data_IF_147970021904
#
_entry.id   IF_147970021904
#
_cell.length_a   1.000
_cell.length_b   1.000
_cell.length_c   1.000
_cell.angle_alpha   90.00
_cell.angle_beta   90.00
_cell.angle_gamma   90.00
#
_symmetry.space_group_name_H-M   'P 1'
#
loop_
_entity.id
_entity.type
_entity.pdbx_description
1 polymer ?
#
# COMPACT_ATOMS: atom_id res chain seq x y z
N UNK A 1 -12.51 53.93 -44.33
CA UNK A 1 -13.94 54.62 -43.95
C UNK A 1 -14.46 52.97 -44.48
N UNK A 2 -16.21 53.47 -44.54
CA UNK A 2 -17.16 53.02 -44.72
C UNK A 2 -16.87 51.69 -46.01
N UNK A 3 -17.92 50.56 -46.14
CA UNK A 3 -18.87 49.64 -45.50
C UNK A 3 -18.64 48.36 -46.30
N UNK A 4 -19.96 47.50 -46.27
CA UNK A 4 -21.05 47.06 -45.53
C UNK A 4 -21.78 45.78 -45.77
N UNK A 5 -23.03 45.50 -44.71
CA UNK A 5 -23.43 44.17 -45.60
C UNK A 5 -22.87 43.22 -45.29
N UNK A 6 -23.64 41.75 -44.43
CA UNK A 6 -24.63 41.31 -44.05
C UNK A 6 -25.19 40.59 -44.73
N UNK A 7 -25.95 39.07 -43.93
CA UNK A 7 -26.70 38.03 -44.16
C UNK A 7 -26.27 36.51 -44.39
N UNK A 8 -26.84 35.84 -44.16
CA UNK A 8 -28.15 35.30 -43.41
C UNK A 8 -27.89 34.19 -42.62
N UNK A 9 -28.88 33.31 -41.58
CA UNK A 9 -30.08 32.65 -41.84
C UNK A 9 -29.92 32.12 -40.53
N UNK A 10 -31.20 31.91 -40.07
CA UNK A 10 -31.50 30.80 -38.92
C UNK A 10 -32.51 30.33 -38.77
N UNK A 11 -32.83 29.22 -39.05
CA UNK A 11 -34.20 28.27 -38.95
C UNK A 11 -33.36 26.72 -39.17
N UNK A 12 -33.98 25.43 -38.00
CA UNK A 12 -35.00 25.29 -37.44
C UNK A 12 -34.85 24.12 -37.07
N UNK A 13 -35.15 23.95 -35.45
CA UNK A 13 -35.96 22.36 -35.30
C UNK A 13 -35.24 21.20 -35.36
N UNK A 14 -34.79 20.50 -34.64
CA UNK A 14 -34.40 18.46 -34.43
C UNK A 14 -34.88 17.89 -33.59
N UNK A 15 -35.90 18.07 -32.55
CA UNK A 15 -36.11 17.81 -31.54
C UNK A 15 -36.80 16.11 -32.00
N UNK A 16 -35.49 14.81 -31.62
CA UNK A 16 -35.75 13.35 -30.98
C UNK A 16 -35.31 13.18 -30.08
N UNK A 17 -36.10 12.56 -29.12
CA UNK A 17 -36.41 12.06 -27.91
C UNK A 17 -35.79 10.40 -28.26
N UNK A 18 -35.01 10.09 -27.75
CA UNK A 18 -34.46 8.81 -27.64
C UNK A 18 -35.30 8.10 -26.21
N UNK A 19 -35.80 6.55 -26.72
CA UNK A 19 -36.43 6.24 -25.63
C UNK A 19 -35.01 5.87 -24.35
N UNK A 20 -36.12 5.73 -22.94
CA UNK A 20 -35.43 5.19 -22.07
C UNK A 20 -35.39 3.47 -21.93
N UNK A 21 -34.43 2.50 -22.56
CA UNK A 21 -34.43 1.23 -22.91
C UNK A 21 -34.49 0.70 -21.45
N UNK A 22 -35.22 -0.23 -20.68
CA UNK A 22 -34.89 -0.93 -18.97
C UNK A 22 -33.77 -2.03 -19.03
N UNK A 23 -32.58 -1.55 -18.72
CA UNK A 23 -31.28 -2.35 -19.02
C UNK A 23 -31.73 -3.80 -17.55
N UNK A 24 -32.08 -4.61 -17.98
CA UNK A 24 -32.74 -6.01 -17.12
C UNK A 24 -31.37 -6.79 -16.58
N UNK A 25 -30.44 -6.36 -15.46
CA UNK A 25 -29.34 -6.88 -15.19
C UNK A 25 -29.66 -8.65 -15.03
N UNK A 26 -29.43 -9.34 -15.95
CA UNK A 26 -29.18 -10.05 -15.65
C UNK A 26 -27.60 -10.59 -14.55
N UNK A 27 -27.92 -11.81 -13.63
CA UNK A 27 -27.12 -11.92 -12.86
C UNK A 27 -26.18 -12.96 -13.63
N UNK A 28 -24.85 -13.31 -13.69
CA UNK A 28 -23.96 -13.85 -13.79
C UNK A 28 -23.28 -14.49 -12.78
N UNK A 29 -23.85 -16.13 -12.76
CA UNK A 29 -23.46 -16.70 -12.01
C UNK A 29 -21.99 -17.54 -12.40
N UNK A 30 -21.23 -17.61 -12.23
CA UNK A 30 -19.88 -17.95 -12.46
C UNK A 30 -19.96 -19.60 -12.46
N UNK A 31 -19.91 -20.09 -13.64
CA UNK A 31 -19.46 -21.61 -13.89
C UNK A 31 -18.51 -21.96 -13.58
N UNK A 32 -17.34 -22.45 -12.81
CA UNK A 32 -16.27 -22.93 -12.53
C UNK A 32 -15.49 -23.92 -13.87
N UNK A 33 -14.71 -24.01 -14.29
CA UNK A 33 -14.05 -24.97 -15.25
C UNK A 33 -14.88 -26.55 -15.31
N UNK A 34 -15.28 -27.30 -16.31
CA UNK A 34 -15.65 -28.67 -16.23
C UNK A 34 -15.17 -29.39 -15.40
N UNK A 35 -16.11 -30.56 -14.77
CA UNK A 35 -15.40 -31.71 -14.02
C UNK A 35 -14.97 -32.82 -14.24
N UNK A 36 -13.75 -33.20 -14.15
CA UNK A 36 -13.36 -34.73 -13.80
C UNK A 36 -14.12 -35.65 -13.32
N UNK A 37 -14.77 -36.14 -13.51
CA UNK A 37 -15.69 -37.22 -13.38
C UNK A 37 -14.60 -38.75 -12.50
N UNK A 38 -14.25 -38.62 -11.34
CA UNK A 38 -14.07 -39.85 -11.19
C UNK A 38 -15.02 -41.09 -10.79
N UNK A 39 -14.63 -42.58 -10.68
CA UNK A 39 -14.74 -43.54 -11.21
C UNK A 39 -16.00 -43.87 -10.31
N UNK A 40 -16.33 -43.86 -8.42
CA UNK A 40 -17.41 -44.28 -7.69
C UNK A 40 -18.97 -43.65 -7.73
N UNK A 41 -18.90 -42.56 -8.95
CA UNK A 41 -20.35 -42.45 -9.65
C UNK A 41 -21.27 -41.62 -8.22
N UNK A 42 -20.19 -40.84 -6.97
CA UNK A 42 -21.15 -40.27 -6.23
C UNK A 42 -21.16 -38.68 -6.30
N UNK A 43 -21.95 -37.83 -6.80
CA UNK A 43 -22.12 -36.47 -6.75
C UNK A 43 -21.74 -36.37 -4.70
N UNK A 44 -20.66 -35.46 -4.89
CA UNK A 44 -20.68 -34.70 -3.11
C UNK A 44 -21.27 -33.51 -3.44
N UNK A 45 -22.11 -33.17 -3.58
CA UNK A 45 -22.53 -31.78 -3.58
C UNK A 45 -22.47 -30.44 -2.04
N UNK A 46 -21.32 -30.53 -2.21
CA UNK A 46 -20.98 -30.09 -0.66
C UNK A 46 -21.48 -28.56 -1.05
N UNK A 47 -21.97 -27.94 -1.61
CA UNK A 47 -22.69 -26.89 -1.57
C UNK A 47 -23.65 -26.34 -0.68
N UNK A 48 -23.79 -26.48 0.32
CA UNK A 48 -24.49 -25.90 1.31
C UNK A 48 -23.83 -24.57 1.59
N UNK A 49 -23.87 -23.11 1.10
CA UNK A 49 -23.33 -22.07 1.73
C UNK A 49 -23.87 -21.66 3.03
N UNK A 50 -22.81 -21.83 3.72
CA UNK A 50 -23.03 -21.85 5.34
C UNK A 50 -24.18 -20.82 5.62
N UNK A 51 -24.57 -20.29 6.28
CA UNK A 51 -25.27 -18.90 6.87
C UNK A 51 -24.08 -18.43 7.63
N UNK A 52 -24.22 -17.34 7.28
CA UNK A 52 -23.23 -16.18 8.23
C UNK A 52 -23.62 -16.18 9.72
N UNK A 53 -24.71 -15.64 9.44
CA UNK A 53 -25.58 -15.64 11.12
C UNK A 53 -26.40 -17.07 10.77
N UNK A 54 -27.06 -17.83 12.05
CA UNK A 54 -28.17 -18.33 12.71
C UNK A 54 -29.04 -17.72 12.45
N UNK A 55 -30.57 -17.89 12.81
CA UNK A 55 -31.76 -16.89 13.11
C UNK A 55 -31.61 -16.70 14.33
N UNK A 56 -31.18 -17.26 15.33
CA UNK A 56 -31.19 -16.73 17.15
C UNK A 56 -29.99 -15.77 16.58
N UNK A 57 -28.50 -15.77 16.51
CA UNK A 57 -27.60 -15.22 15.87
C UNK A 57 -27.91 -13.41 15.49
N UNK A 58 -29.23 -13.09 14.67
CA UNK A 58 -29.26 -12.44 13.53
C UNK A 58 -30.52 -11.42 14.34
N UNK A 59 -31.08 -12.78 15.54
CA UNK A 59 -32.08 -11.62 16.09
C UNK A 59 -31.16 -11.43 17.10
N UNK A 60 -30.14 -11.86 17.66
CA UNK A 60 -29.09 -11.31 19.05
C UNK A 60 -28.73 -10.36 18.57
N UNK A 61 -28.14 -9.91 17.23
CA UNK A 61 -27.75 -8.77 16.20
C UNK A 61 -28.64 -7.71 16.07
N UNK A 62 -29.79 -7.95 16.16
CA UNK A 62 -30.42 -6.72 15.84
C UNK A 62 -31.27 -6.34 17.11
N UNK A 63 -31.23 -6.82 18.17
CA UNK A 63 -31.46 -6.55 19.63
C UNK A 63 -30.44 -5.66 20.10
N UNK A 64 -28.75 -5.87 19.61
CA UNK A 64 -27.59 -5.54 20.08
C UNK A 64 -27.27 -3.67 18.97
N UNK A 65 -28.12 -3.75 18.00
CA UNK A 65 -27.82 -2.57 17.18
C UNK A 65 -29.20 -1.73 17.85
N UNK A 66 -30.80 -2.49 18.30
CA UNK A 66 -32.06 -1.34 18.79
C UNK A 66 -31.07 -1.17 19.45
N UNK A 67 -30.49 -1.52 20.55
CA UNK A 67 -29.83 -0.92 22.15
C UNK A 67 -28.71 0.47 21.90
N UNK A 68 -28.33 0.22 20.58
CA UNK A 68 -27.65 1.76 20.75
C UNK A 68 -28.13 3.06 20.84
N UNK A 69 -28.10 3.72 22.27
CA UNK A 69 -28.58 5.25 22.61
C UNK A 69 -27.43 5.82 22.30
N UNK A 70 -27.39 7.14 22.02
CA UNK A 70 -28.32 6.86 20.66
C UNK A 70 -28.16 6.64 19.53
N UNK A 71 -28.53 6.34 18.32
CA UNK A 71 -28.81 5.58 16.97
C UNK A 71 -27.82 5.90 16.55
N UNK A 72 -26.65 5.31 15.68
CA UNK A 72 -25.19 5.53 15.17
C UNK A 72 -25.92 6.66 14.08
N UNK A 73 -25.56 7.63 13.88
CA UNK A 73 -25.33 8.69 12.56
C UNK A 73 -25.09 8.19 11.51
N UNK A 74 -25.67 8.97 10.26
CA UNK A 74 -25.23 8.29 8.77
C UNK A 74 -23.26 9.07 8.81
N UNK A 75 -22.74 9.74 9.41
CA UNK A 75 -21.64 10.15 9.92
C UNK A 75 -21.04 9.10 10.21
N UNK A 76 -21.49 8.25 12.05
CA UNK A 76 -20.89 7.55 12.40
C UNK A 76 -20.52 6.19 11.63
N UNK A 77 -21.74 5.99 10.86
CA UNK A 77 -21.80 4.66 9.90
C UNK A 77 -21.05 4.29 8.72
N UNK A 78 -20.31 5.97 8.17
CA UNK A 78 -19.55 6.34 7.07
C UNK A 78 -18.32 5.74 7.67
N UNK A 79 -17.78 6.21 8.73
CA UNK A 79 -16.66 5.97 9.50
C UNK A 79 -16.45 4.91 10.01
N UNK A 80 -17.33 4.15 10.37
CA UNK A 80 -17.48 2.58 10.36
C UNK A 80 -17.56 2.08 9.57
N UNK A 81 -17.94 2.09 8.06
CA UNK A 81 -17.94 1.36 7.01
C UNK A 81 -16.40 1.46 6.29
N UNK A 82 -16.01 3.05 6.60
CA UNK A 82 -14.52 2.65 6.24
C UNK A 82 -13.62 2.48 7.12
N UNK A 83 -13.97 2.13 8.37
CA UNK A 83 -13.32 0.94 9.34
C UNK A 83 -13.70 -0.41 9.05
N UNK A 84 -14.46 -0.58 8.44
CA UNK A 84 -14.77 -2.25 7.87
C UNK A 84 -14.06 -2.50 6.96
N UNK A 85 -14.22 -2.18 5.80
CA UNK A 85 -13.50 -2.18 4.51
C UNK A 85 -12.63 -1.59 4.12
N UNK A 86 -11.74 -0.54 5.64
CA UNK A 86 -10.30 -0.19 5.49
C UNK A 86 -10.25 0.83 4.37
N UNK A 87 -11.47 1.39 4.20
CA UNK A 87 -11.73 2.25 2.62
C UNK A 87 -11.49 2.17 0.95
N UNK A 88 -12.50 0.07 1.07
CA UNK A 88 -12.83 0.15 -0.02
C UNK A 88 -14.40 -0.73 -0.13
N UNK A 89 -15.03 0.61 0.36
CA UNK A 89 -16.59 0.41 1.18
C UNK A 89 -17.24 0.24 -0.46
N UNK A 90 -17.97 -0.77 -0.57
CA UNK A 90 -18.56 -1.13 -1.54
C UNK A 90 -19.35 0.03 -1.95
N UNK A 91 -19.06 -0.10 -2.96
CA UNK A 91 -20.58 1.64 -3.84
C UNK A 91 -21.99 1.31 -3.58
N UNK A 92 -22.44 -0.67 -2.82
CA UNK A 92 -23.56 -0.56 -2.68
C UNK A 92 -24.31 -0.51 -1.40
N UNK A 93 -23.23 0.35 -0.37
CA UNK A 93 -23.45 0.40 0.61
C UNK A 93 -23.68 2.04 1.26
N UNK A 94 -24.96 2.21 1.66
CA UNK A 94 -25.32 3.93 1.56
C UNK A 94 -25.27 3.94 3.21
N UNK A 95 -23.99 4.85 3.82
CA UNK A 95 -24.26 4.76 5.44
C UNK A 95 -25.97 5.68 5.72
N UNK A 96 -26.31 6.20 5.04
CA UNK A 96 -27.81 6.71 5.15
C UNK A 96 -28.51 5.81 5.54
N UNK A 97 -28.57 4.14 4.92
CA UNK A 97 -29.89 3.28 5.55
C UNK A 97 -29.99 2.73 6.82
N UNK A 98 -28.63 2.99 7.75
CA UNK A 98 -28.84 2.62 8.89
C UNK A 98 -28.08 1.24 9.42
N UNK A 99 -27.80 1.12 10.28
CA UNK A 99 -27.11 -0.33 11.46
C UNK A 99 -27.16 -1.26 10.69
N UNK A 100 -29.07 -1.62 11.10
CA UNK A 100 -29.36 -3.09 10.80
C UNK A 100 -29.63 -3.08 9.62
N UNK A 101 -29.59 -2.18 7.96
CA UNK A 101 -30.10 -2.35 6.40
C UNK A 101 -28.59 -2.61 6.37
N UNK A 102 -27.60 -1.76 7.23
CA UNK A 102 -26.17 -2.32 5.99
C UNK A 102 -25.80 -3.31 6.96
N UNK A 103 -26.09 -3.52 8.24
CA UNK A 103 -25.50 -5.67 9.19
C UNK A 103 -26.15 -6.18 7.65
N UNK A 104 -27.78 -6.67 7.66
CA UNK A 104 -28.39 -7.34 6.63
C UNK A 104 -27.43 -7.52 4.95
N UNK A 105 -26.63 -5.89 4.92
CA UNK A 105 -26.08 -6.12 3.35
C UNK A 105 -24.60 -6.39 3.52
N UNK A 106 -24.16 -6.23 4.61
CA UNK A 106 -23.16 -7.16 5.33
C UNK A 106 -22.87 -8.57 5.57
N UNK A 107 -24.22 -9.02 5.41
CA UNK A 107 -24.02 -10.39 5.98
C UNK A 107 -24.51 -11.10 4.72
N UNK A 108 -25.03 -10.78 3.96
CA UNK A 108 -24.97 -10.97 2.22
C UNK A 108 -23.81 -11.06 1.34
N UNK A 109 -22.63 -10.47 2.01
CA UNK A 109 -21.67 -10.29 1.45
C UNK A 109 -20.69 -11.90 1.95
N UNK A 110 -19.99 -12.59 0.46
CA UNK A 110 -19.05 -13.64 0.43
C UNK A 110 -17.90 -13.20 0.84
N UNK A 111 -17.98 -14.28 1.91
CA UNK A 111 -16.16 -14.03 2.22
C UNK A 111 -15.46 -16.13 2.28
N UNK A 112 -14.55 -15.94 1.19
CA UNK A 112 -13.77 -17.08 1.69
C UNK A 112 -12.77 -17.79 2.60
N UNK A 113 -12.22 -16.71 2.69
CA UNK A 113 -10.87 -16.81 3.89
C UNK A 113 -10.69 -15.24 4.75
N UNK A 114 -11.12 -15.01 6.00
CA UNK A 114 -10.80 -13.64 6.50
C UNK A 114 -11.51 -13.64 7.84
N UNK A 115 -11.89 -12.56 8.18
CA UNK A 115 -13.15 -12.38 9.19
C UNK A 115 -14.00 -11.30 8.27
N UNK A 116 -15.50 -12.23 8.69
CA UNK A 116 -16.14 -11.36 8.03
C UNK A 116 -16.99 -10.23 8.22
N UNK A 117 -16.26 -9.26 6.57
CA UNK A 117 -17.49 -7.71 6.97
C UNK A 117 -18.00 -7.33 8.07
N UNK A 118 -19.10 -8.35 8.04
CA UNK A 118 -20.32 -7.68 9.47
C UNK A 118 -19.28 -8.25 11.00
N UNK A 119 -18.85 -9.05 10.70
CA UNK A 119 -18.41 -9.33 12.51
C UNK A 119 -16.74 -8.20 12.72
N UNK A 120 -16.41 -7.25 11.73
CA UNK A 120 -15.31 -6.22 11.34
C UNK A 120 -16.32 -4.51 11.77
N UNK A 121 -17.47 -4.65 10.80
CA UNK A 121 -18.77 -3.49 11.25
C UNK A 121 -19.07 -3.72 12.85
N UNK A 122 -19.43 -5.12 13.34
CA UNK A 122 -19.94 -4.84 14.43
C UNK A 122 -19.31 -5.10 15.74
N UNK A 123 -17.51 -4.92 15.39
CA UNK A 123 -16.90 -5.00 16.45
C UNK A 123 -16.18 -3.28 16.76
N UNK A 124 -16.25 -2.52 15.18
CA UNK A 124 -15.82 -1.43 15.04
C UNK A 124 -17.22 -0.13 15.56
N UNK A 125 -18.51 -0.84 15.70
CA UNK A 125 -19.41 -0.03 16.10
C UNK A 125 -19.40 0.25 17.72
N UNK A 126 -19.57 -0.84 18.42
CA UNK A 126 -19.22 -1.70 19.78
C UNK A 126 -17.89 -0.84 20.31
N UNK A 127 -16.78 -0.75 19.61
CA UNK A 127 -15.37 0.19 19.99
C UNK A 127 -15.97 1.71 20.27
N UNK A 128 -16.89 2.66 19.36
CA UNK A 128 -17.61 3.87 19.33
C UNK A 128 -18.35 4.09 20.17
N UNK A 129 -19.34 3.00 20.60
CA UNK A 129 -20.35 3.38 21.44
C UNK A 129 -19.84 2.76 23.00
N UNK A 130 -19.87 3.82 23.90
CA UNK A 130 -19.47 3.29 25.18
C UNK A 130 -19.95 2.29 26.32
N UNK A 131 -19.93 1.14 26.57
CA UNK A 131 -20.60 0.00 27.50
C UNK A 131 -20.90 -1.08 26.16
N UNK A 132 -20.98 -0.92 24.85
CA UNK A 132 -21.60 -1.57 24.04
C UNK A 132 -20.70 -2.53 23.72
N UNK A 133 -19.58 -2.54 23.62
CA UNK A 133 -18.61 -4.00 24.15
C UNK A 133 -18.90 -5.20 24.59
N UNK A 134 -19.89 -4.84 26.21
CA UNK A 134 -19.75 -5.74 27.07
C UNK A 134 -20.42 -6.70 26.31
N UNK A 135 -21.82 -6.15 25.73
CA UNK A 135 -22.69 -7.33 25.36
C UNK A 135 -22.23 -7.55 23.97
N UNK A 136 -22.37 -6.78 22.73
CA UNK A 136 -21.15 -7.50 21.59
C UNK A 136 -20.05 -8.65 21.44
N UNK A 137 -18.85 -7.70 22.66
CA UNK A 137 -18.00 -8.96 22.56
C UNK A 137 -18.38 -10.30 22.23
N UNK A 138 -19.27 -10.98 23.44
CA UNK A 138 -19.24 -12.07 23.36
C UNK A 138 -20.27 -12.43 22.56
N UNK A 139 -21.02 -11.98 21.91
CA UNK A 139 -21.60 -12.24 20.84
C UNK A 139 -20.94 -12.41 19.00
N UNK A 140 -20.04 -11.70 19.46
CA UNK A 140 -18.58 -11.83 18.50
C UNK A 140 -17.78 -13.23 18.03
N UNK A 141 -17.45 -13.35 19.72
CA UNK A 141 -17.17 -14.52 20.03
C UNK A 141 -17.96 -15.93 20.04
N UNK A 142 -19.36 -16.17 19.84
CA UNK A 142 -19.98 -17.56 19.37
C UNK A 142 -20.05 -17.12 18.20
N UNK A 143 -20.14 -16.57 17.23
CA UNK A 143 -20.39 -16.51 16.25
C UNK A 143 -18.85 -16.73 15.04
N UNK A 144 -18.06 -16.42 15.92
CA UNK A 144 -16.53 -16.66 15.35
C UNK A 144 -16.21 -18.17 15.99
N UNK A 145 -16.18 -18.10 16.86
CA UNK A 145 -16.18 -19.56 17.30
C UNK A 145 -17.16 -20.55 16.71
N UNK A 146 -18.35 -20.57 15.95
CA UNK A 146 -19.50 -21.47 15.18
C UNK A 146 -18.82 -21.62 13.83
N UNK A 147 -18.43 -20.50 13.43
CA UNK A 147 -17.37 -20.34 11.76
C UNK A 147 -16.38 -20.70 11.76
N UNK A 148 -15.73 -21.27 13.20
CA UNK A 148 -14.35 -22.06 13.09
C UNK A 148 -13.40 -20.96 12.43
N UNK A 149 -13.37 -19.48 12.81
CA UNK A 149 -12.06 -18.25 12.62
C UNK A 149 -11.26 -18.63 13.74
N UNK A 150 -9.78 -18.34 13.11
CA UNK A 150 -8.96 -18.00 14.43
C UNK A 150 -8.98 -17.90 15.55
N UNK A 151 -8.76 -18.07 16.86
CA UNK A 151 -9.10 -17.41 17.85
C UNK A 151 -7.84 -16.37 18.73
N UNK A 152 -6.45 -15.61 17.66
CA UNK A 152 -6.03 -15.23 17.38
C UNK A 152 -6.12 -14.03 16.22
N UNK A 153 -7.15 -14.16 15.52
CA UNK A 153 -7.79 -13.10 14.63
C UNK A 153 -9.16 -12.60 15.55
N UNK A 154 -9.78 -13.25 15.94
CA UNK A 154 -10.86 -13.19 16.82
C UNK A 154 -10.53 -12.04 18.04
N UNK A 155 -8.99 -12.52 18.89
CA UNK A 155 -8.26 -11.64 19.81
C UNK A 155 -8.18 -9.84 19.34
N UNK A 156 -7.38 -9.92 17.74
CA UNK A 156 -6.67 -8.89 17.56
C UNK A 156 -8.02 -8.14 17.05
N UNK A 157 -8.89 -8.62 16.34
CA UNK A 157 -10.43 -8.11 16.59
C UNK A 157 -10.85 -7.57 17.51
N UNK A 158 -10.93 -7.55 18.15
CA UNK A 158 -11.40 -7.71 19.93
C UNK A 158 -10.67 -6.78 20.95
N UNK A 159 -9.41 -6.70 20.60
CA UNK A 159 -8.18 -5.83 21.35
C UNK A 159 -8.86 -4.29 21.00
N UNK A 160 -8.98 -3.74 22.23
CA UNK A 160 -9.11 -2.32 22.30
C UNK A 160 -7.48 -1.99 21.25
N UNK A 161 -7.93 -1.17 20.33
CA UNK A 161 -6.78 0.05 19.87
C UNK A 161 -6.66 0.66 20.60
N UNK A 162 -5.84 0.93 21.38
CA UNK A 162 -5.68 2.30 22.58
C UNK A 162 -5.63 3.52 21.21
N UNK A 163 -6.79 4.46 21.82
CA UNK A 163 -7.19 5.51 21.23
C UNK A 163 -5.24 6.03 21.25
N UNK A 164 -4.76 6.59 19.63
CA UNK A 164 -3.64 6.82 19.24
C UNK A 164 -3.56 8.10 20.38
N UNK A 165 -2.38 8.36 21.35
CA UNK A 165 -2.14 10.11 21.58
C UNK A 165 -2.39 10.87 20.97
N UNK A 166 -3.60 11.84 20.96
CA UNK A 166 -3.44 12.77 19.66
C UNK A 166 -2.38 13.99 19.82
N UNK A 167 -1.71 14.28 20.71
CA UNK A 167 -0.48 14.80 21.42
C UNK A 167 0.78 13.78 20.67
N UNK A 168 0.87 12.76 20.24
CA UNK A 168 1.67 11.60 19.60
C UNK A 168 1.60 12.34 17.93
N UNK A 169 3.13 12.43 17.70
CA UNK A 169 2.93 12.96 15.87
C UNK A 169 3.66 11.90 14.96
N UNK A 170 2.19 11.58 13.98
CA UNK A 170 2.61 10.32 13.27
C UNK A 170 4.66 11.05 12.43
N UNK A 171 5.54 10.27 12.89
CA UNK A 171 6.88 9.94 12.09
C UNK A 171 6.91 9.65 11.12
N UNK A 172 6.50 8.29 10.52
CA UNK A 172 6.52 7.41 9.35
C UNK A 172 5.47 6.94 8.98
N UNK A 173 5.23 6.59 7.88
CA UNK A 173 3.97 6.01 6.95
C UNK A 173 5.06 4.89 6.28
N UNK A 174 4.45 3.57 6.32
CA UNK A 174 5.25 2.57 5.77
C UNK A 174 3.62 1.47 5.03
N UNK A 175 4.22 1.77 3.57
CA UNK A 175 2.92 0.91 2.75
C UNK A 175 3.69 -0.30 2.38
N UNK A 176 3.47 -1.32 2.26
CA UNK A 176 3.87 -2.78 1.90
C UNK A 176 3.04 -3.14 0.74
N UNK A 177 3.73 -3.50 -0.14
CA UNK A 177 3.08 -4.71 -1.39
C UNK A 177 3.61 -5.74 -1.31
N UNK A 178 2.51 -7.08 -0.69
CA UNK A 178 3.22 -8.13 -1.16
C UNK A 178 2.44 -8.97 -2.63
N UNK A 179 3.21 -9.74 -3.04
CA UNK A 179 2.89 -10.27 -3.87
C UNK A 179 1.75 -11.70 -3.15
N UNK A 180 0.70 -12.04 -3.89
CA UNK A 180 -0.20 -13.17 -3.60
C UNK A 180 0.57 -14.85 -3.53
N UNK A 181 0.37 -15.38 -2.85
CA UNK A 181 1.21 -16.80 -2.55
C UNK A 181 0.84 -17.62 -3.79
N UNK A 182 -0.44 -17.57 -4.32
CA UNK A 182 -0.86 -18.32 -5.38
C UNK A 182 -1.26 -17.92 -6.76
N UNK A 183 -0.78 -16.69 -7.01
CA UNK A 183 -0.75 -15.86 -8.29
C UNK A 183 0.11 -14.38 -8.40
N UNK A 184 0.81 -14.63 -9.23
CA UNK A 184 1.76 -13.48 -9.37
C UNK A 184 1.57 -11.94 -9.81
N UNK A 185 0.38 -12.65 -10.50
CA UNK A 185 -0.46 -11.13 -11.00
C UNK A 185 -1.27 -10.32 -9.63
N UNK A 186 -1.70 -11.06 -8.94
CA UNK A 186 -2.09 -10.68 -7.57
C UNK A 186 -1.09 -9.77 -6.27
N UNK A 187 -2.01 -9.03 -6.18
CA UNK A 187 -1.05 -8.14 -4.81
C UNK A 187 -2.04 -8.00 -3.45
N UNK A 188 -1.47 -7.79 -2.70
CA UNK A 188 -2.17 -7.39 -1.46
C UNK A 188 -0.87 -5.91 -0.92
N UNK A 189 -1.75 -5.04 -0.25
CA UNK A 189 -1.43 -3.78 0.26
C UNK A 189 -1.46 -4.13 1.88
N UNK A 190 -0.73 -3.77 2.76
CA UNK A 190 -0.48 -3.07 4.09
C UNK A 190 0.12 -1.90 4.30
N UNK A 191 -0.48 -1.32 5.24
CA UNK A 191 0.00 -0.03 5.57
C UNK A 191 0.56 0.30 7.49
N UNK A 192 1.36 0.69 7.92
CA UNK A 192 1.14 1.35 9.56
C UNK A 192 1.58 2.56 9.27
N UNK A 193 1.27 2.98 10.84
CA UNK A 193 2.06 4.40 11.11
C UNK A 193 3.00 3.89 12.07
N UNK A 194 4.45 4.96 12.19
CA UNK A 194 5.27 4.59 13.22
C UNK A 194 4.94 6.23 13.83
N UNK A 195 4.57 6.23 14.95
CA UNK A 195 4.75 7.15 15.70
C UNK A 195 5.83 7.86 16.88
N UNK A 196 6.35 9.16 16.77
CA UNK A 196 7.41 9.75 17.17
C UNK A 196 7.79 8.93 18.69
N UNK A 197 6.95 8.53 19.04
CA UNK A 197 7.32 7.64 21.06
C UNK A 197 7.84 6.45 20.54
N UNK A 198 7.70 6.10 19.32
CA UNK A 198 8.36 4.53 19.02
C UNK A 198 7.19 3.60 18.65
N UNK A 199 5.99 3.88 19.07
CA UNK A 199 4.52 2.94 19.08
C UNK A 199 4.44 2.93 17.08
N UNK A 200 3.95 2.02 17.18
CA UNK A 200 3.10 1.18 15.93
C UNK A 200 1.50 1.14 15.56
N UNK A 201 1.04 1.86 14.77
CA UNK A 201 -0.24 1.44 14.81
C UNK A 201 -0.78 1.05 13.33
N UNK A 202 -1.06 -0.52 12.87
CA UNK A 202 -1.44 -0.96 11.99
C UNK A 202 -2.58 -0.07 11.13
N UNK A 203 -2.04 0.72 9.51
CA UNK A 203 -3.38 1.28 9.65
C UNK A 203 -4.19 0.12 8.12
N UNK A 204 -4.87 -0.94 8.67
CA UNK A 204 -5.37 -2.05 8.36
C UNK A 204 -5.77 -1.87 6.72
N UNK A 205 -5.89 -2.60 6.20
CA UNK A 205 -5.84 -2.76 4.12
C UNK A 205 -6.44 -4.16 4.37
N UNK A 206 -7.26 -4.20 3.34
CA UNK A 206 -7.93 -5.22 2.66
C UNK A 206 -8.03 -4.85 1.34
N UNK A 207 -8.57 -6.50 0.55
CA UNK A 207 -8.74 -6.46 -0.74
C UNK A 207 -7.12 -7.40 -1.15
N UNK A 208 -7.58 -8.04 -2.75
CA UNK A 208 -6.43 -8.33 -3.33
C UNK A 208 -6.60 -7.38 -4.53
N UNK A 209 -5.66 -7.48 -5.55
CA UNK A 209 -5.62 -6.11 -5.95
C UNK A 209 -4.77 -6.64 -7.86
N UNK A 210 -5.01 -6.54 -8.71
CA UNK A 210 -4.26 -6.52 -10.26
C UNK A 210 -3.51 -5.52 -9.86
N UNK A 211 -2.31 -5.56 -10.70
CA UNK A 211 -0.97 -4.61 -11.14
C UNK A 211 -1.83 -2.94 -11.38
N UNK A 212 -2.42 -3.22 -12.11
CA UNK A 212 -3.38 -1.78 -12.32
C UNK A 212 -3.79 -1.00 -11.19
N UNK A 213 -4.29 -1.94 -10.37
CA UNK A 213 -5.25 -1.27 -9.08
C UNK A 213 -4.35 -0.71 -8.23
N UNK A 214 -3.25 -1.41 -8.04
CA UNK A 214 -2.05 -1.34 -6.85
C UNK A 214 -1.59 0.69 -6.80
N UNK A 215 -1.43 1.43 -7.97
CA UNK A 215 -1.83 2.59 -7.85
C UNK A 215 -3.10 3.57 -7.56
N UNK A 216 -4.11 2.98 -8.00
CA UNK A 216 -5.13 3.86 -7.12
C UNK A 216 -5.85 3.60 -6.18
N UNK A 217 -5.29 2.15 -5.83
CA UNK A 217 -5.74 1.80 -4.21
C UNK A 217 -4.86 2.64 -3.18
N UNK A 218 -3.45 2.84 -3.67
CA UNK A 218 -2.49 4.12 -2.78
C UNK A 218 -2.40 5.11 -2.52
N UNK A 219 -3.22 5.46 -3.76
CA UNK A 219 -3.49 7.21 -3.84
C UNK A 219 -5.20 7.18 -3.40
N UNK A 220 -6.04 6.37 -3.43
CA UNK A 220 -7.03 6.37 -2.30
C UNK A 220 -6.17 6.30 -0.62
N UNK A 221 -5.46 5.37 -0.49
CA UNK A 221 -4.80 5.57 0.69
C UNK A 221 -4.23 6.69 1.14
N UNK A 222 -3.27 7.15 0.23
CA UNK A 222 -2.75 8.29 0.75
C UNK A 222 -3.66 9.65 0.70
N UNK A 223 -4.40 10.11 -0.01
CA UNK A 223 -5.27 10.73 0.36
C UNK A 223 -5.91 11.08 1.64
N UNK A 224 -6.69 9.67 2.13
CA UNK A 224 -7.40 9.15 3.61
C UNK A 224 -6.19 9.83 4.61
N UNK A 225 -4.84 9.08 4.36
CA UNK A 225 -4.16 9.45 5.36
C UNK A 225 -3.67 10.67 5.33
N UNK A 226 -3.39 11.87 4.53
CA UNK A 226 -3.42 13.19 4.55
C UNK A 226 -4.52 13.58 5.47
N UNK A 227 -5.74 13.76 5.07
CA UNK A 227 -6.96 14.34 5.69
C UNK A 227 -6.58 14.12 7.48
N UNK A 228 -6.12 12.69 7.73
CA UNK A 228 -6.08 12.52 9.45
C UNK A 228 -4.85 13.73 9.68
N UNK A 229 -4.00 13.88 8.92
CA UNK A 229 -2.20 14.84 8.93
C UNK A 229 -2.89 16.30 9.00
N UNK A 230 -4.27 16.41 8.50
CA UNK A 230 -4.29 18.28 8.32
C UNK A 230 -4.64 18.48 9.88
N UNK A 231 -4.89 17.85 10.38
CA UNK A 231 -6.10 18.03 12.52
C UNK A 231 -4.37 17.81 12.92
N UNK A 232 -3.38 17.56 13.06
CA UNK A 232 -2.31 17.13 13.61
C UNK A 232 -1.22 18.18 12.95
N UNK A 233 -1.91 19.28 12.42
CA UNK A 233 -0.82 20.42 12.27
C UNK A 233 0.38 19.78 11.12
N UNK A 234 1.61 21.28 11.15
CA UNK A 234 2.32 20.93 9.93
C UNK A 234 3.61 19.83 11.03
N UNK A 235 3.61 18.33 9.95
CA UNK A 235 4.32 17.58 10.88
C UNK A 235 4.85 16.65 8.78
N UNK A 236 5.96 17.07 8.97
CA UNK A 236 6.66 16.08 7.59
C UNK A 236 6.67 14.49 8.11
N UNK A 237 5.73 13.83 7.72
CA UNK A 237 5.59 11.92 7.80
C UNK A 237 6.69 11.95 6.55
N UNK A 238 7.18 10.89 7.05
CA UNK A 238 8.84 10.13 5.76
C UNK A 238 7.49 9.05 5.25
N UNK A 239 7.89 8.63 3.67
CA UNK A 239 6.29 7.68 3.53
C UNK A 239 7.54 6.79 2.87
N UNK A 240 7.22 5.23 3.60
CA UNK A 240 8.30 3.94 3.09
C UNK A 240 7.44 3.40 2.33
N UNK A 241 8.05 2.71 0.85
CA UNK A 241 7.62 2.17 0.05
C UNK A 241 8.07 0.56 0.09
N UNK A 242 7.47 -0.25 0.55
CA UNK A 242 8.34 -1.68 0.79
C UNK A 242 7.48 -2.79 -0.45
N UNK A 243 8.42 -2.76 -1.61
CA UNK A 243 7.92 -3.13 -2.54
C UNK A 243 8.39 -4.60 -3.34
N UNK A 244 8.33 -5.83 -4.02
CA UNK A 244 8.75 -6.53 -4.18
C UNK A 244 10.02 -6.11 -5.92
N UNK A 245 10.67 -6.75 -6.29
CA UNK A 245 11.16 -6.63 -7.48
C UNK A 245 10.11 -6.05 -8.80
N UNK A 246 9.29 -7.09 -8.73
CA UNK A 246 8.22 -6.46 -10.01
C UNK A 246 7.31 -4.99 -9.93
N UNK A 247 7.72 -4.47 -8.72
CA UNK A 247 6.79 -3.35 -8.98
C UNK A 247 7.72 -1.63 -8.37
N UNK A 248 9.20 -1.86 -8.33
CA UNK A 248 10.25 -1.29 -8.04
C UNK A 248 10.61 0.15 -9.60
N UNK A 249 9.53 -0.35 -10.23
CA UNK A 249 9.45 0.16 -11.30
C UNK A 249 8.81 1.42 -11.21
N UNK A 250 7.43 1.56 -10.11
CA UNK A 250 6.60 2.30 -9.81
C UNK A 250 6.83 3.48 -9.54
N UNK A 251 6.08 4.83 -10.23
CA UNK A 251 6.31 6.13 -9.74
C UNK A 251 5.57 6.42 -8.75
N UNK A 252 5.91 5.61 -7.54
CA UNK A 252 5.28 6.38 -5.99
C UNK A 252 5.55 7.68 -5.34
N UNK A 253 6.84 8.56 -5.93
CA UNK A 253 6.80 9.82 -5.76
C UNK A 253 5.87 10.82 -6.30
N UNK A 254 5.08 10.13 -6.91
CA UNK A 254 3.70 10.62 -7.88
C UNK A 254 2.76 10.54 -7.48
N UNK A 255 2.55 10.15 -6.89
CA UNK A 255 1.08 8.83 -6.65
C UNK A 255 0.53 10.47 -5.74
N UNK A 256 -0.80 10.74 -6.08
CA UNK A 256 -2.11 11.83 -5.54
C UNK A 256 -2.06 11.78 -4.01
N UNK A 257 -1.56 12.98 -3.30
CA UNK A 257 -1.60 12.72 -1.76
C UNK A 257 -3.19 13.65 -1.40
N UNK A 258 -3.72 14.20 -2.65
CA UNK A 258 -4.73 15.30 -2.29
C UNK A 258 -5.79 14.82 -3.77
N UNK A 259 -6.60 16.18 -3.75
CA UNK A 259 -8.13 15.98 -5.04
C UNK A 259 -7.18 17.01 -5.69
N UNK A 260 -6.02 17.96 -5.58
CA UNK A 260 -5.38 18.93 -6.33
C UNK A 260 -4.51 18.20 -7.58
N UNK A 261 -4.30 18.57 -8.54
CA UNK A 261 -3.10 17.84 -9.51
C UNK A 261 -2.38 18.44 -9.55
N UNK A 262 -1.56 19.11 -8.60
CA UNK A 262 -0.32 20.30 -8.15
C UNK A 262 -0.10 19.10 -6.66
N UNK A 263 -0.23 18.23 -6.31
CA UNK A 263 0.52 17.28 -4.95
C UNK A 263 0.57 15.97 -5.12
N UNK A 264 1.68 15.86 -5.67
CA UNK A 264 2.45 14.45 -5.94
C UNK A 264 3.50 14.66 -4.65
N UNK A 265 2.67 12.83 -3.97
CA UNK A 265 3.30 12.74 -2.80
C UNK A 265 4.98 13.05 -2.62
N UNK A 266 6.07 12.90 -3.81
CA UNK A 266 7.38 13.23 -3.43
C UNK A 266 7.88 14.93 -3.48
N UNK A 267 6.39 15.60 -3.99
CA UNK A 267 6.69 17.16 -3.38
C UNK A 267 6.58 17.89 -1.79
N UNK A 268 5.24 16.92 -1.31
CA UNK A 268 4.69 16.98 -0.07
C UNK A 268 5.48 16.52 0.91
N UNK A 269 5.90 14.88 0.82
CA UNK A 269 6.51 14.54 1.69
C UNK A 269 7.86 13.83 1.31
N UNK A 270 8.74 13.36 2.01
CA UNK A 270 10.13 12.27 1.66
C UNK A 270 9.65 11.28 1.83
N UNK A 271 9.62 10.78 -0.14
CA UNK A 271 9.41 9.39 -0.63
C UNK A 271 11.00 8.16 0.04
N UNK A 272 10.91 7.58 0.17
CA UNK A 272 11.71 6.25 0.09
C UNK A 272 11.35 4.82 -0.32
N UNK A 273 11.71 4.44 -1.14
CA UNK A 273 11.53 2.78 -1.36
C UNK A 273 12.29 1.74 -0.75
N UNK A 274 12.05 0.66 -0.48
CA UNK A 274 12.77 -0.38 -0.27
C UNK A 274 11.88 -2.22 -0.60
N UNK A 275 13.29 -2.50 -0.96
CA UNK A 275 13.04 -4.23 -1.40
C UNK A 275 12.45 -5.21 -0.30
N UNK A 276 11.30 -6.01 -0.91
CA UNK A 276 10.82 -6.88 0.14
C UNK A 276 11.62 -7.99 -0.40
N UNK A 277 12.09 -8.42 -1.21
CA UNK A 277 12.84 -9.31 -1.79
C UNK A 277 14.07 -9.75 -0.99
N UNK A 278 14.71 -8.40 -0.29
CA UNK A 278 15.92 -8.52 0.37
C UNK A 278 15.65 -9.04 1.71
N UNK A 279 14.30 -8.36 2.54
CA UNK A 279 13.95 -9.10 3.68
C UNK A 279 13.83 -10.47 3.70
N UNK A 280 13.23 -11.40 2.87
CA UNK A 280 13.61 -12.79 2.34
C UNK A 280 14.64 -13.00 2.15
N UNK A 281 16.08 -12.57 1.32
CA UNK A 281 17.32 -12.94 1.25
C UNK A 281 17.99 -12.68 2.66
N UNK A 282 17.78 -13.66 3.52
CA UNK A 282 18.25 -13.48 5.21
C UNK A 282 19.79 -13.78 5.02
N UNK A 283 20.63 -13.83 3.42
CA UNK A 283 22.17 -14.16 3.46
C UNK A 283 22.57 -12.98 2.89
N UNK A 284 21.66 -11.75 2.41
CA UNK A 284 22.35 -9.96 2.00
C UNK A 284 21.98 -9.24 3.57
N UNK A 285 21.53 -10.05 4.72
CA UNK A 285 21.10 -9.53 5.90
C UNK A 285 22.75 -8.94 6.97
N UNK A 286 23.70 -9.69 6.77
CA UNK A 286 24.69 -9.47 7.55
C UNK A 286 25.86 -8.55 6.80
N UNK A 287 25.79 -8.30 5.07
CA UNK A 287 26.48 -7.22 4.67
C UNK A 287 25.34 -6.11 5.12
N UNK A 288 24.10 -6.07 4.81
CA UNK A 288 23.10 -4.71 4.89
C UNK A 288 23.59 -4.23 6.48
N UNK A 289 22.95 -5.14 7.11
CA UNK A 289 23.33 -4.67 8.61
C UNK A 289 24.57 -3.43 8.87
N UNK A 290 25.61 -4.01 8.47
CA UNK A 290 27.16 -3.85 8.29
C UNK A 290 27.42 -2.17 7.86
N UNK A 291 27.05 -2.17 6.18
CA UNK A 291 26.91 -1.21 5.28
C UNK A 291 25.72 -0.05 6.15
N UNK A 292 24.65 -0.83 6.63
CA UNK A 292 23.57 0.33 7.49
C UNK A 292 24.50 0.58 8.66
N UNK A 293 24.95 0.40 9.81
CA UNK A 293 25.78 0.96 10.71
C UNK A 293 26.52 1.56 10.31
N UNK A 294 27.63 1.74 9.16
CA UNK A 294 28.68 2.17 8.58
C UNK A 294 28.07 3.88 8.14
N UNK A 295 26.83 3.55 7.35
CA UNK A 295 26.44 4.70 7.22
C UNK A 295 25.69 5.82 8.39
N UNK A 296 25.55 5.02 9.64
CA UNK A 296 24.44 5.87 10.76
C UNK A 296 25.75 6.07 11.86
N UNK A 297 27.04 5.58 12.04
CA UNK A 297 28.39 6.20 12.58
C UNK A 297 28.71 7.38 12.23
N UNK A 298 28.54 7.72 10.85
CA UNK A 298 29.78 9.00 10.23
C UNK A 298 30.88 8.34 10.30
N UNK A 299 31.80 9.30 10.29
CA UNK A 299 33.27 9.62 10.54
C UNK A 299 34.13 9.00 9.78
N UNK A 300 33.64 8.21 8.36
CA UNK A 300 34.16 7.91 7.44
C UNK A 300 34.01 9.33 6.50
N UNK A 301 35.12 9.27 5.63
CA UNK A 301 34.74 10.38 4.55
C UNK A 301 33.60 10.03 3.21
N UNK A 302 32.58 11.19 3.62
CA UNK A 302 31.61 11.10 2.82
C UNK A 302 31.58 10.43 1.59
N UNK A 303 32.59 11.46 0.74
CA UNK A 303 33.16 10.90 -0.68
C UNK A 303 34.00 9.45 -0.71
N UNK A 304 33.97 8.86 -0.31
CA UNK A 304 34.47 6.90 -0.20
C UNK A 304 33.24 6.36 -0.26
N UNK A 305 32.15 6.88 0.76
CA UNK A 305 30.78 5.91 0.94
C UNK A 305 30.01 6.04 0.36
N UNK A 306 30.08 7.02 -0.91
CA UNK A 306 29.08 6.91 -2.13
C UNK A 306 30.31 6.58 -3.46
N UNK A 307 29.18 6.21 -4.49
CA UNK A 307 29.48 6.49 -6.06
C UNK A 307 28.43 6.63 -6.76
N UNK A 308 29.08 6.78 -8.30
CA UNK A 308 28.23 6.94 -9.29
C UNK A 308 28.59 6.30 -10.84
N UNK A 309 27.65 5.10 -11.22
CA UNK A 309 27.76 4.62 -12.63
C UNK A 309 26.87 5.61 -12.98
N UNK A 310 27.39 6.61 -14.28
CA UNK A 310 27.09 6.57 -15.39
C UNK A 310 27.65 5.28 -16.37
N UNK A 311 26.69 5.20 -17.34
CA UNK A 311 27.54 4.26 -18.52
C UNK A 311 26.66 4.30 -19.59
N UNK A 312 27.26 5.08 -20.59
CA UNK A 312 26.33 4.99 -21.81
C UNK A 312 26.48 3.98 -22.55
N UNK A 313 25.82 3.70 -23.53
CA UNK A 313 25.70 2.33 -24.16
C UNK A 313 27.07 2.78 -25.62
N UNK A 314 27.88 1.65 -26.20
CA UNK A 314 28.07 0.62 -25.99
C UNK A 314 28.82 0.26 -25.51
N UNK A 315 29.52 -0.90 -24.33
CA UNK A 315 30.50 -1.28 -24.02
C UNK A 315 30.22 -2.93 -23.75
N UNK A 316 31.52 -3.41 -23.80
CA UNK A 316 31.59 -5.31 -23.11
C UNK A 316 30.68 -5.16 -22.04
N UNK A 317 29.73 -5.91 -22.12
CA UNK A 317 29.19 -6.67 -20.87
C UNK A 317 29.94 -6.99 -19.74
N UNK A 318 31.06 -7.53 -19.86
CA UNK A 318 31.91 -8.00 -18.68
C UNK A 318 32.72 -7.16 -17.94
N UNK A 319 33.24 -5.91 -18.77
CA UNK A 319 33.78 -4.70 -18.42
C UNK A 319 33.19 -4.26 -17.49
N UNK A 320 31.50 -3.99 -17.55
CA UNK A 320 30.62 -3.46 -17.08
C UNK A 320 30.43 -3.98 -15.40
N UNK A 321 30.55 -5.56 -15.76
CA UNK A 321 29.86 -6.63 -14.72
C UNK A 321 31.07 -6.46 -13.63
N UNK A 322 32.07 -6.52 -14.19
CA UNK A 322 33.65 -6.38 -13.19
C UNK A 322 33.98 -4.94 -12.69
N UNK A 323 33.54 -3.90 -13.02
CA UNK A 323 33.25 -2.81 -12.56
C UNK A 323 32.65 -2.38 -11.40
N UNK A 324 31.50 -2.76 -11.72
CA UNK A 324 30.11 -3.12 -11.18
C UNK A 324 30.29 -3.86 -9.35
N UNK A 325 30.83 -5.01 -9.74
CA UNK A 325 31.91 -5.69 -9.10
C UNK A 325 33.03 -5.37 -7.75
N UNK A 326 34.21 -4.29 -8.37
CA UNK A 326 34.89 -3.77 -7.85
C UNK A 326 34.36 -2.91 -7.04
N UNK A 327 33.13 -1.99 -7.89
CA UNK A 327 32.52 -1.27 -6.57
C UNK A 327 31.93 -1.91 -5.23
N UNK A 328 31.03 -2.50 -5.86
CA UNK A 328 30.52 -3.43 -4.77
C UNK A 328 30.78 -4.33 -3.54
N UNK A 329 32.35 -4.41 -3.46
CA UNK A 329 33.62 -5.03 -2.95
C UNK A 329 34.18 -4.37 -1.78
N UNK A 330 33.65 -2.80 -2.48
CA UNK A 330 34.56 -1.59 -1.10
C UNK A 330 33.39 -1.46 0.32
N UNK A 331 33.96 -2.27 1.24
CA UNK A 331 33.14 -2.10 2.38
C UNK A 331 32.64 -0.83 2.50
N UNK A 332 33.49 0.20 2.39
CA UNK A 332 32.82 1.98 2.33
C UNK A 332 31.70 2.40 1.50
N UNK A 333 31.80 1.79 0.66
CA UNK A 333 30.31 2.52 0.01
C UNK A 333 29.10 1.40 0.22
N UNK A 334 28.46 2.79 0.88
CA UNK A 334 27.05 2.39 1.79
C UNK A 334 25.91 3.07 0.57
N UNK A 335 26.11 4.18 -0.36
CA UNK A 335 25.34 4.81 -0.94
C UNK A 335 26.02 4.59 -2.73
N UNK A 336 24.78 3.98 -3.49
CA UNK A 336 25.42 4.41 -5.02
C UNK A 336 23.97 4.56 -5.84
N UNK A 337 24.42 5.73 -7.09
CA UNK A 337 23.72 6.29 -7.92
C UNK A 337 24.13 5.17 -9.46
N UNK A 338 23.06 5.17 -10.34
CA UNK A 338 22.75 4.33 -10.96
C UNK A 338 22.08 5.12 -12.48
N UNK A 339 22.76 5.46 -13.14
CA UNK A 339 22.41 6.35 -14.31
C UNK A 339 21.31 5.00 -14.85
N UNK A 340 21.39 4.05 -15.08
CA UNK A 340 19.96 3.33 -16.25
C UNK A 340 18.87 3.54 -15.46
N UNK A 341 17.55 2.85 -15.97
CA UNK A 341 16.39 3.01 -14.91
C UNK A 341 16.23 1.10 -14.56
N UNK A 342 15.88 0.98 -13.26
CA UNK A 342 15.65 -0.54 -13.11
C UNK A 342 14.74 -1.00 -14.21
N UNK A 343 15.06 -2.10 -14.12
CA UNK A 343 14.17 -3.12 -15.77
C UNK A 343 13.55 -4.28 -14.96
N UNK A 344 12.75 -4.26 -14.95
CA UNK A 344 11.21 -5.20 -14.73
C UNK A 344 11.87 -6.70 -15.41
N UNK A 345 11.72 -7.84 -14.19
CA UNK A 345 12.42 -9.28 -15.64
C UNK A 345 13.44 -9.25 -16.18
N UNK A 346 14.65 -8.48 -16.57
CA UNK A 346 15.61 -8.30 -17.51
C UNK A 346 16.08 -9.50 -17.42
N UNK A 347 16.12 -10.25 -19.06
CA UNK A 347 16.18 -11.66 -19.05
C UNK A 347 17.69 -11.67 -19.34
N UNK A 348 17.89 -10.82 -20.04
CA UNK A 348 19.80 -11.09 -20.46
C UNK A 348 20.85 -10.82 -19.72
N UNK A 349 20.42 -10.26 -18.34
CA UNK A 349 21.65 -9.55 -17.38
C UNK A 349 20.99 -9.25 -16.16
N UNK A 350 21.58 -9.55 -15.61
CA UNK A 350 21.45 -9.08 -13.82
C UNK A 350 21.51 -7.63 -13.98
N UNK A 351 20.20 -6.88 -13.35
CA UNK A 351 19.75 -5.70 -13.14
C UNK A 351 20.96 -4.90 -11.78
N UNK A 352 21.44 -3.58 -12.16
CA UNK A 352 22.45 -3.36 -11.27
C UNK A 352 21.74 -2.47 -10.07
N UNK A 353 20.74 -2.07 -9.99
CA UNK A 353 19.92 -2.20 -8.57
C UNK A 353 19.79 -3.54 -7.74
N UNK A 354 19.61 -5.01 -8.50
CA UNK A 354 19.17 -5.99 -7.78
C UNK A 354 20.84 -6.04 -7.43
N UNK A 355 21.93 -5.87 -8.13
CA UNK A 355 22.97 -6.03 -7.43
C UNK A 355 23.49 -5.29 -6.22
N UNK A 356 23.22 -4.01 -6.45
CA UNK A 356 23.75 -3.51 -5.57
C UNK A 356 23.27 -3.48 -3.96
N UNK A 357 21.68 -3.86 -4.05
CA UNK A 357 20.78 -4.24 -3.16
C UNK A 357 21.21 -5.75 -2.04
N UNK A 358 21.99 -6.59 -3.29
CA UNK A 358 22.41 -7.87 -3.03
C UNK A 358 23.82 -8.27 -2.11
N UNK A 359 24.43 -6.53 -2.91
CA UNK A 359 25.58 -6.84 -2.16
C UNK A 359 25.44 -6.06 -0.62
N UNK A 360 24.33 -5.72 -0.14
CA UNK A 360 24.16 -4.40 0.98
C UNK A 360 24.39 -3.63 1.15
N UNK A 361 24.16 -2.61 -0.26
CA UNK A 361 23.74 -1.52 -0.08
C UNK A 361 22.64 -1.12 0.21
N UNK A 362 22.85 -0.14 1.80
CA UNK A 362 21.23 0.56 2.13
C UNK A 362 20.53 1.64 1.71
N UNK A 363 21.88 2.27 0.43
CA UNK A 363 21.05 3.52 -0.11
C UNK A 363 21.21 3.43 -1.68
N UNK A 364 20.50 3.83 -2.77
CA UNK A 364 20.64 3.64 -3.86
C UNK A 364 20.06 4.88 -4.08
N UNK A 365 20.02 5.79 -5.73
CA UNK A 365 19.50 6.41 -6.31
C UNK A 365 19.58 5.93 -7.84
N UNK A 366 18.35 5.66 -8.31
CA UNK A 366 18.48 5.18 -9.62
C UNK A 366 17.63 6.74 -10.88
N UNK A 367 17.83 6.88 -11.91
CA UNK A 367 17.25 7.46 -12.95
C UNK A 367 15.69 6.69 -13.29
N UNK A 368 14.56 7.44 -13.52
CA UNK A 368 13.23 6.68 -14.54
C UNK A 368 13.91 6.69 -15.84
N UNK A 369 14.69 7.43 -16.14
CA UNK A 369 14.82 7.48 -17.50
C UNK A 369 16.48 7.95 -18.23
N UNK A 370 17.40 7.31 -18.82
CA UNK A 370 18.74 7.53 -19.69
C UNK A 370 18.74 9.27 -20.16
N UNK A 371 17.78 10.16 -19.55
CA UNK A 371 17.46 11.46 -19.84
C UNK A 371 17.89 12.51 -18.62
N UNK A 372 17.69 11.36 -17.98
CA UNK A 372 17.09 12.76 -15.93
C UNK A 372 19.37 12.19 -15.39
N UNK A 373 20.14 12.04 -16.50
CA UNK A 373 21.24 12.22 -15.79
C UNK A 373 21.99 13.25 -15.15
N UNK A 374 21.84 14.22 -16.10
CA UNK A 374 22.48 15.53 -15.77
C UNK A 374 22.47 15.88 -14.63
N UNK A 375 21.31 15.69 -13.69
CA UNK A 375 21.10 16.20 -12.26
C UNK A 375 21.95 15.12 -11.37
N UNK A 376 21.47 13.82 -11.78
CA UNK A 376 21.93 12.87 -10.59
C UNK A 376 23.32 12.91 -10.11
N UNK A 377 24.33 12.78 -11.02
CA UNK A 377 25.71 12.22 -10.73
C UNK A 377 25.85 14.11 -9.71
N UNK A 378 25.71 15.20 -9.76
CA UNK A 378 25.54 16.12 -9.24
C UNK A 378 25.13 16.40 -7.93
N UNK A 379 23.45 15.83 -7.10
CA UNK A 379 23.22 15.47 -6.59
C UNK A 379 23.95 14.34 -5.85
N UNK A 380 24.57 13.07 -6.39
CA UNK A 380 24.98 12.24 -5.69
C UNK A 380 26.43 12.46 -5.24
N UNK A 381 27.22 13.53 -5.74
CA UNK A 381 28.61 14.34 -5.46
C UNK A 381 28.34 15.43 -4.10
N UNK A 382 27.28 16.20 -4.39
CA UNK A 382 27.09 17.55 -2.98
C UNK A 382 26.35 16.71 -2.03
N UNK A 383 25.51 15.56 -2.07
CA UNK A 383 25.20 14.58 -0.87
C UNK A 383 26.34 14.17 -0.04
N UNK A 384 27.65 13.76 -0.70
CA UNK A 384 29.02 13.60 -0.60
C UNK A 384 29.51 14.26 0.12
N UNK A 385 29.29 15.11 0.18
CA UNK A 385 30.53 16.68 0.46
C UNK A 385 29.62 17.44 1.64
N UNK A 386 28.49 17.17 2.18
CA UNK A 386 27.88 18.26 2.97
C UNK A 386 27.23 17.36 4.26
N UNK A 387 28.02 16.05 5.02
CA UNK A 387 27.67 15.28 5.86
C UNK A 387 26.19 14.35 5.55
N UNK A 388 25.80 15.03 4.85
CA UNK A 388 24.00 14.90 4.15
C UNK A 388 23.15 13.60 3.80
N UNK A 389 23.79 12.27 3.27
CA UNK A 389 23.81 11.05 3.49
C UNK A 389 22.91 10.41 4.62
N UNK A 390 22.88 11.15 5.97
CA UNK A 390 22.24 10.75 7.02
C UNK A 390 20.79 11.41 6.98
N UNK A 391 20.55 12.73 6.11
CA UNK A 391 19.64 13.03 5.51
C UNK A 391 18.33 13.07 4.49
N UNK A 392 19.74 12.28 3.19
CA UNK A 392 19.09 11.80 2.11
C UNK A 392 17.55 11.76 1.82
N UNK A 393 16.79 11.32 2.54
CA UNK A 393 15.46 11.48 1.44
C UNK A 393 14.99 12.95 1.85
N UNK A 394 15.38 13.41 2.64
CA UNK A 394 14.91 14.78 3.19
C UNK A 394 15.82 15.57 1.72
N UNK A 395 16.59 15.85 1.43
CA UNK A 395 17.43 16.00 0.18
C UNK A 395 16.92 15.87 -1.07
N UNK A 396 16.63 14.26 -1.49
CA UNK A 396 16.13 14.23 -2.71
C UNK A 396 14.49 14.65 -2.15
N UNK A 397 13.93 14.96 -1.69
CA UNK A 397 12.76 15.80 -1.28
C UNK A 397 12.84 17.60 -1.86
N UNK A 398 14.02 18.10 -1.81
CA UNK A 398 14.02 19.40 -1.97
C UNK A 398 14.54 19.40 -3.41
N UNK A 399 15.17 18.77 -3.91
CA UNK A 399 15.82 18.59 -4.95
C UNK A 399 14.73 18.15 -6.20
N UNK A 400 13.69 17.20 -5.66
CA UNK A 400 12.13 17.23 -6.78
C UNK A 400 11.42 18.94 -6.98
N UNK A 401 11.33 19.38 -5.44
CA UNK A 401 10.70 21.28 -5.95
C UNK A 401 11.85 21.98 -6.53
N UNK A 402 12.85 21.68 -6.37
CA UNK A 402 13.94 22.06 -7.13
C UNK A 402 13.68 22.06 -8.64
N UNK A 403 13.84 20.67 -9.04
CA UNK A 403 13.28 20.19 -10.37
C UNK A 403 11.99 20.78 -11.18
N UNK A 404 10.99 20.67 -10.32
CA UNK A 404 9.87 21.29 -10.89
C UNK A 404 9.54 23.01 -10.96
N UNK A 405 10.21 23.14 -9.80
CA UNK A 405 10.36 24.91 -9.77
C UNK A 405 11.24 24.89 -11.66
N UNK A 406 11.99 24.16 -11.57
CA UNK A 406 13.34 24.36 -13.28
C UNK A 406 12.15 23.79 -14.28
N UNK A 407 11.22 23.25 -14.13
CA UNK A 407 10.04 22.73 -15.53
C UNK A 407 10.48 21.22 -15.38
N UNK A 408 11.18 20.37 -14.76
CA UNK A 408 11.54 19.24 -14.40
C UNK A 408 10.57 18.11 -13.74
N UNK A 409 10.69 17.09 -13.99
CA UNK A 409 9.63 16.21 -13.51
C UNK A 409 10.42 15.97 -12.05
N UNK A 410 8.95 15.46 -10.76
CA UNK A 410 9.10 14.66 -9.59
C UNK A 410 9.93 12.83 -9.98
N UNK A 411 9.61 12.68 -10.60
CA UNK A 411 9.80 11.04 -11.19
C UNK A 411 11.32 10.97 -11.91
N UNK A 412 11.96 12.27 -12.24
CA UNK A 412 13.15 12.04 -12.75
C UNK A 412 14.47 11.02 -11.77
N UNK A 413 13.99 10.80 -10.82
CA UNK A 413 15.14 9.47 -9.45
C UNK A 413 14.36 9.28 -8.40
N UNK A 414 14.88 7.97 -8.28
CA UNK A 414 13.88 7.23 -7.08
C UNK A 414 15.25 6.90 -6.07
N UNK A 415 14.92 6.99 -4.91
CA UNK A 415 15.63 6.65 -3.78
C UNK A 415 15.46 5.61 -3.06
N UNK A 416 15.94 4.14 -2.95
CA UNK A 416 16.29 3.42 -1.91
C UNK A 416 16.52 3.49 -1.01
N UNK A 417 16.16 3.60 0.16
CA UNK A 417 16.95 3.95 1.94
C UNK A 417 16.49 3.03 2.34
N UNK A 418 16.73 1.85 2.97
CA UNK A 418 16.46 0.33 3.46
C UNK A 418 17.29 0.15 4.89
N UNK A 419 16.45 0.41 5.94
CA UNK A 419 16.64 0.68 7.39
C UNK A 419 16.24 -0.99 8.03
N UNK A 420 16.93 -1.78 7.93
CA UNK A 420 17.12 -2.92 8.73
C UNK A 420 16.53 -2.92 9.90
N UNK A 421 16.33 -2.27 10.44
CA UNK A 421 15.45 -1.90 11.81
C UNK A 421 14.52 -1.29 11.92
N UNK A 422 14.01 -1.45 10.93
CA UNK A 422 12.15 -0.26 10.45
C UNK A 422 11.48 -0.76 10.42
N UNK A 423 11.05 -2.42 10.04
CA UNK A 423 9.87 -3.04 10.57
C UNK A 423 9.05 -2.94 11.18
N UNK A 424 8.00 -2.96 11.57
CA UNK A 424 7.22 -3.72 12.36
C UNK A 424 6.87 -4.62 12.15
N UNK A 425 7.02 -5.43 12.88
CA UNK A 425 6.69 -6.95 13.28
C UNK A 425 5.43 -7.19 12.93
N UNK A 426 5.60 -8.12 11.51
CA UNK A 426 4.21 -8.85 10.85
C UNK A 426 3.39 -9.51 12.00
N UNK A 427 1.84 -8.72 12.40
CA UNK A 427 1.09 -9.54 13.42
C UNK A 427 1.17 -11.25 13.14
N UNK A 428 1.78 -12.17 13.98
CA UNK A 428 2.45 -13.09 13.84
C UNK A 428 2.05 -13.93 12.73
N UNK A 429 2.20 -13.77 11.70
CA UNK A 429 2.54 -15.17 10.49
C UNK A 429 3.38 -16.32 11.07
N UNK A 430 1.99 -17.21 11.97
CA UNK A 430 2.73 -18.66 12.60
C UNK A 430 2.92 -18.82 11.37
N UNK A 431 4.39 -19.49 10.65
CA UNK A 431 4.17 -20.40 9.47
C UNK A 431 4.02 -21.78 10.28
N UNK A 432 3.39 -22.80 9.96
CA UNK A 432 2.67 -23.81 11.07
C UNK A 432 4.08 -24.56 10.17
N UNK A 433 4.14 -25.28 11.19
CA UNK A 433 5.98 -25.83 11.46
C UNK A 433 5.39 -27.43 10.21
N UNK A 434 6.06 -26.91 9.24
CA UNK A 434 5.85 -28.31 7.80
C UNK A 434 5.94 -29.37 8.80
N UNK A 435 4.92 -30.40 8.70
CA UNK A 435 4.94 -31.69 9.14
C UNK A 435 6.09 -32.51 8.37
N UNK A 436 7.07 -33.31 9.34
CA UNK A 436 8.14 -34.15 8.77
C UNK A 436 7.16 -35.46 8.82
N UNK A 437 6.81 -36.20 7.42
CA UNK A 437 6.52 -37.42 7.65
C UNK A 437 8.02 -38.12 7.78
N UNK A 438 7.11 -39.14 8.45
CA UNK A 438 7.92 -40.29 9.08
C UNK A 438 7.55 -42.22 8.10
#
# INVERSE_FOLDING_TARGET
MEAERTGADVTTSGTQGQQIGSNNTQFIIYHGPAEAKDSDGREHTSSVLAELLLPAEREALHRHLDLLDPPPTAVDLDRILDRTFDGLVPLNLDPAVGATALSESLEAMAFDEGMPPLLVFVACLARERRGAGSVVYPWIRQVARRLRIPADRVRTLLTPVPPADPSARPARLLIRVDPHPLDDQLYRLHAWWSWQDGGTTPYPVNGVLGPDDVRPRGEELLRRLSAMLVDSGPVMVTVEFLLPWSLLDQPVESWSVGAGPYEPLGLVHPVVVRSLDRLADAHAHPQWWARWHRLRAGGVSHREMADWVDWPQPVPHDEWATHLAGLLLREELVCLGLAQPYQVGGRDRPDALVLAVRAGLPAVLWARAPHALTGLQAVVTDLCSADALNELPAVVRRLRIEAVASGRSVTEFVLMWDDPSGLPEPPSMLIAPYAREE
#
